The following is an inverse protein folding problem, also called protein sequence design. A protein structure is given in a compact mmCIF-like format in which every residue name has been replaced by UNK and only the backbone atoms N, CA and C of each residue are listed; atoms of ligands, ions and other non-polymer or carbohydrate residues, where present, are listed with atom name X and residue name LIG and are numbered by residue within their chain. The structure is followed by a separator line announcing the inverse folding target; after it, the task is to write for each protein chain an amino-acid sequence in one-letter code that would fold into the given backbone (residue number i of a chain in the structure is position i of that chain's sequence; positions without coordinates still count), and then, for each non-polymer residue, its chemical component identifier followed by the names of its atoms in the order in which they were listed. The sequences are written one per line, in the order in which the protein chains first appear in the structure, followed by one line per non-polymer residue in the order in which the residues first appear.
data_IF_869224974062
#
_entry.id   IF_869224974062
#
_cell.length_a   1.000
_cell.length_b   1.000
_cell.length_c   1.000
_cell.angle_alpha   90.00
_cell.angle_beta   90.00
_cell.angle_gamma   90.00
#
_symmetry.space_group_name_H-M   'P 1'
#
loop_
_entity.id
_entity.type
_entity.pdbx_description
1 polymer ?
#
# COMPACT_ATOMS: atom_id res chain seq x y z
N UNK A 1 49.76 -47.20 28.36
CA UNK A 1 48.68 -46.42 28.89
C UNK A 1 48.59 -45.40 27.99
N UNK A 2 49.86 -44.51 27.25
CA UNK A 2 49.69 -43.47 26.10
C UNK A 2 49.45 -43.98 24.66
N UNK A 3 49.16 -45.17 24.61
CA UNK A 3 48.07 -45.30 22.89
C UNK A 3 47.25 -45.93 23.10
N UNK A 4 46.75 -46.26 24.33
CA UNK A 4 45.03 -46.61 24.58
C UNK A 4 44.28 -45.34 24.57
N UNK A 5 44.46 -44.47 25.35
CA UNK A 5 44.17 -42.86 25.26
C UNK A 5 44.04 -42.38 24.18
N UNK A 6 44.93 -42.43 23.21
CA UNK A 6 44.75 -41.85 21.85
C UNK A 6 43.65 -42.55 21.22
N UNK A 7 43.33 -44.26 21.11
CA UNK A 7 42.89 -44.67 20.36
C UNK A 7 41.35 -44.57 21.23
N UNK A 8 41.45 -43.88 22.32
CA UNK A 8 39.70 -43.88 22.87
C UNK A 8 39.27 -42.44 22.42
N UNK A 9 40.42 -41.91 21.98
CA UNK A 9 40.35 -40.37 21.78
C UNK A 9 39.38 -40.31 19.91
N UNK A 10 40.20 -41.20 19.34
CA UNK A 10 39.77 -41.32 17.88
C UNK A 10 38.57 -42.11 18.07
N UNK A 11 38.01 -42.78 18.68
CA UNK A 11 36.54 -43.67 18.91
C UNK A 11 35.92 -42.59 19.16
N UNK A 12 35.61 -41.43 20.58
CA UNK A 12 35.10 -40.22 20.91
C UNK A 12 34.65 -39.52 19.83
N UNK A 13 35.32 -39.25 18.88
CA UNK A 13 36.15 -38.29 17.63
C UNK A 13 34.75 -39.11 16.47
N UNK A 14 34.40 -40.30 16.23
CA UNK A 14 33.98 -40.70 15.10
C UNK A 14 32.79 -41.04 15.60
N UNK A 15 32.04 -41.12 16.82
CA UNK A 15 30.78 -41.13 17.50
C UNK A 15 30.08 -40.01 17.23
N UNK A 16 30.77 -38.83 17.00
CA UNK A 16 30.14 -37.78 17.25
C UNK A 16 29.74 -37.11 15.49
N UNK A 17 30.38 -37.85 14.90
CA UNK A 17 29.95 -38.04 13.10
C UNK A 17 28.96 -38.53 12.41
N UNK A 18 28.52 -39.54 13.62
CA UNK A 18 27.26 -40.70 13.05
C UNK A 18 25.80 -39.91 13.63
N UNK A 19 26.16 -38.28 13.98
CA UNK A 19 24.76 -38.21 14.23
C UNK A 19 24.44 -37.06 13.32
N UNK A 20 24.28 -38.01 11.95
CA UNK A 20 23.76 -37.58 10.91
C UNK A 20 22.18 -37.50 10.96
N UNK A 21 21.52 -36.66 11.11
CA UNK A 21 20.23 -36.34 11.70
C UNK A 21 19.58 -36.74 10.07
N UNK A 22 19.19 -37.82 10.13
CA UNK A 22 18.23 -38.37 9.47
C UNK A 22 17.07 -37.77 9.25
N UNK A 23 17.07 -35.99 8.62
CA UNK A 23 16.00 -35.03 8.22
C UNK A 23 15.32 -35.74 7.37
N UNK A 24 14.17 -36.74 8.01
CA UNK A 24 12.26 -36.85 7.20
C UNK A 24 12.49 -36.00 6.14
N UNK A 25 12.39 -36.57 5.04
CA UNK A 25 12.17 -35.93 3.92
C UNK A 25 10.95 -34.71 4.66
N UNK A 26 11.15 -34.00 4.19
CA UNK A 26 10.93 -32.38 4.80
C UNK A 26 9.58 -32.53 3.64
N UNK A 27 8.40 -32.99 3.81
CA UNK A 27 7.53 -33.15 3.00
C UNK A 27 7.07 -31.26 2.72
N UNK A 28 6.74 -30.90 1.55
CA UNK A 28 6.59 -29.19 1.26
C UNK A 28 5.39 -29.14 2.02
N UNK A 29 4.92 -28.39 2.47
CA UNK A 29 3.08 -28.05 2.76
C UNK A 29 2.37 -27.82 1.70
N UNK A 30 1.87 -28.33 1.31
CA UNK A 30 1.16 -28.74 0.18
C UNK A 30 0.47 -27.31 -0.03
N UNK A 31 0.11 -26.31 0.53
CA UNK A 31 -0.38 -25.29 0.56
C UNK A 31 0.50 -24.37 2.10
N UNK A 32 1.47 -23.15 1.26
CA UNK A 32 2.15 -22.41 2.34
C UNK A 32 1.14 -21.68 3.21
N UNK A 33 1.01 -21.58 4.34
CA UNK A 33 0.27 -21.27 5.71
C UNK A 33 0.50 -19.65 5.14
N UNK A 34 -0.33 -19.01 4.83
CA UNK A 34 -0.53 -17.51 4.71
C UNK A 34 -0.06 -17.43 6.27
N UNK A 35 0.59 -15.81 6.01
CA UNK A 35 1.06 -15.42 7.86
C UNK A 35 -0.23 -15.30 8.77
N UNK A 36 -1.10 -15.01 8.48
CA UNK A 36 -2.30 -14.96 9.00
C UNK A 36 -3.63 -15.18 8.93
N UNK A 37 -3.46 -16.93 8.86
CA UNK A 37 -4.30 -17.55 9.18
C UNK A 37 -4.56 -18.03 7.42
N UNK A 38 -5.28 -19.39 7.34
CA UNK A 38 -5.70 -19.94 5.97
C UNK A 38 -7.07 -19.45 5.19
N UNK A 39 -6.81 -18.45 4.29
CA UNK A 39 -8.02 -17.95 3.53
C UNK A 39 -8.49 -19.04 2.71
N UNK A 40 -9.66 -19.30 2.66
CA UNK A 40 -9.83 -20.03 1.97
C UNK A 40 -10.65 -19.57 0.40
N UNK A 41 -9.93 -19.74 -1.03
CA UNK A 41 -10.90 -19.10 -2.33
C UNK A 41 -11.27 -20.57 -2.58
N UNK A 42 -12.61 -19.95 -3.56
CA UNK A 42 -13.38 -19.06 -3.39
C UNK A 42 -13.60 -18.58 -1.67
N UNK A 43 -14.34 -17.77 -1.77
CA UNK A 43 -15.08 -17.20 -0.21
C UNK A 43 -16.65 -17.48 -0.37
N UNK A 44 -17.19 -17.84 -1.61
CA UNK A 44 -18.47 -18.34 -1.71
C UNK A 44 -18.83 -19.22 -3.17
N UNK A 45 -19.91 -18.61 -3.61
CA UNK A 45 -20.13 -19.23 -5.39
C UNK A 45 -20.99 -18.44 -5.95
N UNK A 46 -20.46 -17.34 -6.12
CA UNK A 46 -20.87 -16.08 -6.79
C UNK A 46 -20.35 -16.38 -8.29
N UNK A 47 -20.53 -15.61 -9.38
CA UNK A 47 -20.01 -15.59 -10.89
C UNK A 47 -18.47 -14.91 -10.86
N UNK A 48 -18.60 -13.95 -9.35
CA UNK A 48 -17.05 -12.94 -9.58
C UNK A 48 -15.87 -13.99 -8.45
N UNK A 49 -16.32 -15.08 -7.91
CA UNK A 49 -15.28 -15.73 -7.43
C UNK A 49 -14.75 -16.20 -8.10
N UNK A 50 -14.68 -16.71 -9.21
CA UNK A 50 -13.96 -17.48 -10.11
C UNK A 50 -12.71 -16.21 -11.13
N UNK A 51 -13.15 -15.04 -10.89
CA UNK A 51 -12.37 -13.74 -11.48
C UNK A 51 -11.54 -13.72 -10.29
N UNK A 52 -12.04 -13.78 -9.21
CA UNK A 52 -11.40 -13.42 -7.68
C UNK A 52 -10.06 -14.43 -7.54
N UNK A 53 -10.61 -15.87 -7.77
CA UNK A 53 -9.38 -17.24 -7.98
C UNK A 53 -8.53 -16.79 -8.77
N UNK A 54 -8.64 -16.81 -10.10
CA UNK A 54 -7.74 -16.07 -11.05
C UNK A 54 -6.91 -15.01 -11.24
N UNK A 55 -7.07 -14.07 -10.55
CA UNK A 55 -6.36 -12.90 -9.99
C UNK A 55 -5.47 -13.48 -9.20
N UNK A 56 -5.73 -13.87 -8.11
CA UNK A 56 -5.20 -14.30 -6.66
C UNK A 56 -3.86 -15.25 -7.84
N UNK A 57 -4.00 -15.84 -8.69
CA UNK A 57 -2.96 -17.05 -9.31
C UNK A 57 -2.38 -16.44 -9.87
N UNK A 58 -3.32 -14.95 -10.92
CA UNK A 58 -1.74 -14.19 -11.54
C UNK A 58 -0.83 -13.44 -10.50
N UNK A 59 -1.19 -12.89 -9.70
CA UNK A 59 -0.95 -11.75 -8.68
C UNK A 59 -0.45 -11.87 -7.93
N UNK A 60 -0.82 -13.56 -6.99
CA UNK A 60 -0.43 -13.54 -5.96
C UNK A 60 -1.38 -12.59 -4.31
N UNK A 61 -2.28 -11.43 -4.99
CA UNK A 61 -2.67 -10.75 -4.14
C UNK A 61 -4.24 -11.37 -3.55
N UNK A 62 -4.38 -11.53 -2.76
CA UNK A 62 -5.85 -12.01 -2.27
C UNK A 62 -6.93 -10.59 -1.87
N UNK A 63 -8.37 -10.84 -2.94
CA UNK A 63 -9.01 -10.11 -3.15
C UNK A 63 -10.33 -10.51 -2.10
N UNK A 64 -10.56 -9.72 -0.76
CA UNK A 64 -11.33 -10.26 0.15
C UNK A 64 -12.19 -9.75 0.33
N UNK A 65 -13.77 -10.54 0.06
CA UNK A 65 -14.98 -9.81 0.61
C UNK A 65 -15.66 -10.23 2.10
N UNK A 66 -14.64 -11.19 2.41
CA UNK A 66 -15.14 -11.85 3.93
C UNK A 66 -13.88 -11.88 4.39
N UNK A 67 -13.83 -10.95 5.60
CA UNK A 67 -12.71 -10.32 6.70
C UNK A 67 -13.09 -10.36 7.55
N UNK A 68 -12.21 -10.77 8.87
CA UNK A 68 -12.54 -10.27 10.10
C UNK A 68 -11.76 -8.87 10.84
N UNK A 69 -12.06 -8.19 11.32
CA UNK A 69 -11.28 -7.31 12.22
C UNK A 69 -9.32 -7.51 12.48
N UNK A 70 -9.30 -9.02 12.65
CA UNK A 70 -8.18 -9.30 12.74
C UNK A 70 -7.36 -9.09 11.07
N UNK A 71 -8.17 -9.37 10.19
CA UNK A 71 -7.80 -9.10 8.93
C UNK A 71 -7.14 -7.79 8.60
N UNK A 72 -7.74 -6.66 8.98
CA UNK A 72 -7.32 -5.53 9.25
C UNK A 72 -6.56 -5.06 9.65
N UNK A 73 -6.77 -5.40 11.38
CA UNK A 73 -6.15 -4.78 11.96
C UNK A 73 -4.67 -5.49 12.55
N UNK A 74 -4.43 -6.71 11.82
CA UNK A 74 -3.04 -7.11 12.23
C UNK A 74 -1.64 -6.12 11.19
N UNK A 75 -0.33 -5.95 12.49
CA UNK A 75 0.26 -6.07 12.54
C UNK A 75 1.77 -6.71 13.17
N UNK A 76 2.91 -6.69 12.61
CA UNK A 76 3.60 -7.49 12.99
C UNK A 76 4.23 -6.83 14.52
N UNK A 77 4.15 -5.42 14.48
CA UNK A 77 4.60 -4.74 15.60
C UNK A 77 4.06 -4.85 17.02
N UNK A 78 2.81 -5.47 16.80
CA UNK A 78 1.30 -5.06 17.69
C UNK A 78 1.26 -3.84 18.18
N UNK A 79 1.39 -3.02 17.39
CA UNK A 79 1.00 -1.61 17.68
C UNK A 79 -0.65 -1.22 17.04
N UNK A 80 -1.48 -1.75 17.32
CA UNK A 80 -2.72 -2.05 16.64
C UNK A 80 -3.47 -2.80 17.71
N UNK A 81 -4.08 -2.09 18.83
CA UNK A 81 -5.05 -2.53 19.79
C UNK A 81 -6.57 -3.14 19.21
N UNK A 82 -7.09 -4.29 19.57
CA UNK A 82 -7.93 -5.28 19.37
C UNK A 82 -9.33 -4.20 20.45
N UNK A 83 -10.07 -3.79 20.15
CA UNK A 83 -11.68 -3.42 20.90
C UNK A 83 -12.45 -4.79 20.50
N UNK A 84 -12.42 -5.99 20.90
CA UNK A 84 -13.22 -7.06 21.24
C UNK A 84 -14.60 -6.98 21.20
N UNK A 85 -15.01 -5.72 21.78
CA UNK A 85 -16.58 -5.18 22.07
C UNK A 85 -17.09 -4.82 21.03
N UNK A 86 -16.14 -3.79 20.22
CA UNK A 86 -16.98 -3.24 19.14
C UNK A 86 -16.49 -3.31 17.84
N UNK A 87 -16.03 -4.35 17.66
CA UNK A 87 -15.37 -4.91 16.78
C UNK A 87 -14.39 -3.75 15.84
N UNK A 88 -14.35 -3.08 16.08
CA UNK A 88 -13.28 -1.83 15.65
C UNK A 88 -11.72 -1.82 16.32
N UNK A 89 -11.06 -1.11 15.49
CA UNK A 89 -9.48 -1.50 15.82
C UNK A 89 -8.83 0.14 15.63
N UNK A 90 -8.19 0.07 16.90
CA UNK A 90 -7.45 1.38 17.87
C UNK A 90 -6.37 1.68 17.89
N UNK A 91 -5.63 2.12 16.77
CA UNK A 91 -4.66 2.77 16.73
C UNK A 91 -3.79 3.93 17.49
N UNK A 92 -3.08 2.91 18.18
CA UNK A 92 -2.61 3.56 19.54
C UNK A 92 -1.80 4.88 19.23
N UNK A 93 -1.96 5.97 19.45
CA UNK A 93 -1.40 7.47 19.51
C UNK A 93 -1.95 8.46 18.29
N UNK A 94 -2.95 7.34 17.32
CA UNK A 94 -3.57 8.20 16.34
C UNK A 94 -5.48 9.52 16.58
N UNK A 95 -5.68 8.70 18.19
CA UNK A 95 -6.95 9.06 18.67
C UNK A 95 -7.51 9.20 17.87
N UNK A 96 -8.15 7.90 16.79
CA UNK A 96 -8.62 7.64 15.88
C UNK A 96 -9.30 6.01 16.00
N UNK A 97 -9.70 5.30 15.60
CA UNK A 97 -10.71 3.79 15.29
C UNK A 97 -10.80 3.97 13.82
N UNK A 98 -10.48 2.91 13.27
CA UNK A 98 -10.84 2.73 12.02
C UNK A 98 -12.31 1.07 12.15
N UNK A 99 -13.70 1.58 11.26
CA UNK A 99 -14.24 0.70 11.33
C UNK A 99 -14.53 0.48 9.66
N UNK A 100 -14.17 -0.86 9.68
CA UNK A 100 -14.20 -1.25 8.55
C UNK A 100 -14.94 -2.48 8.57
N UNK A 101 -16.09 -2.52 7.22
CA UNK A 101 -17.36 -4.06 7.69
C UNK A 101 -16.89 -4.05 5.78
N UNK A 102 -16.77 -6.04 5.92
CA UNK A 102 -17.06 -6.73 4.96
C UNK A 102 -17.92 -5.86 3.86
N UNK A 103 -17.63 -6.44 2.54
CA UNK A 103 -18.77 -5.76 1.47
C UNK A 103 -20.19 -6.22 1.33
N UNK A 104 -21.02 -5.97 1.04
CA UNK A 104 -21.75 -6.50 1.15
C UNK A 104 -22.32 -7.42 -0.28
N UNK A 105 -21.97 -8.64 -0.46
CA UNK A 105 -22.10 -9.64 -1.14
C UNK A 105 -22.44 -9.57 -2.60
N UNK A 106 -23.86 -8.93 -2.54
CA UNK A 106 -24.30 -8.22 -3.82
C UNK A 106 -23.63 -7.15 -4.45
N UNK A 107 -22.75 -6.21 -3.78
CA UNK A 107 -22.35 -5.00 -4.50
C UNK A 107 -20.48 -5.31 -4.78
N UNK A 108 -20.45 -6.65 -4.96
CA UNK A 108 -18.57 -7.00 -5.17
C UNK A 108 -18.47 -6.79 -6.00
N UNK A 109 -19.20 -7.68 -7.33
CA UNK A 109 -18.97 -7.61 -8.81
C UNK A 109 -18.63 -5.78 -8.81
N UNK A 110 -19.67 -4.66 -8.44
CA UNK A 110 -19.26 -3.44 -9.02
C UNK A 110 -18.28 -2.87 -8.11
N UNK A 111 -17.77 -3.32 -7.20
CA UNK A 111 -16.23 -2.81 -6.50
C UNK A 111 -15.07 -3.34 -7.12
N UNK A 112 -15.31 -4.43 -7.63
CA UNK A 112 -14.14 -5.24 -8.65
C UNK A 112 -14.09 -4.35 -9.94
N UNK A 113 -15.09 -4.30 -10.55
CA UNK A 113 -15.30 -3.12 -11.94
C UNK A 113 -14.65 -1.74 -11.33
N UNK A 114 -15.24 -1.38 -10.45
CA UNK A 114 -14.24 0.03 -9.81
C UNK A 114 -12.88 -0.29 -9.97
N UNK A 115 -12.11 -1.45 -8.94
CA UNK A 115 -11.09 -1.34 -8.63
C UNK A 115 -10.03 -1.33 -10.08
N UNK A 116 -10.60 -2.27 -11.02
CA UNK A 116 -10.50 -2.84 -12.06
C UNK A 116 -10.18 -1.52 -13.05
N UNK A 117 -11.55 0.05 -13.12
CA UNK A 117 -11.13 0.80 -13.67
C UNK A 117 -10.10 1.75 -13.82
N UNK A 118 -10.45 2.00 -11.97
CA UNK A 118 -9.92 2.94 -11.27
C UNK A 118 -8.30 2.79 -10.31
N UNK A 119 -7.63 1.57 -10.87
CA UNK A 119 -6.54 1.10 -10.30
C UNK A 119 -5.75 0.09 -11.27
N UNK A 120 -6.37 -0.79 -11.60
CA UNK A 120 -5.65 -1.96 -12.38
C UNK A 120 -5.30 -1.86 -13.58
N UNK A 121 -6.00 -1.17 -14.38
CA UNK A 121 -6.40 -0.81 -15.94
C UNK A 121 -4.84 0.14 -15.77
N UNK A 122 -4.21 1.08 -14.71
CA UNK A 122 -3.44 2.00 -15.40
C UNK A 122 -1.97 1.12 -15.41
N UNK A 123 -1.66 0.00 -14.23
CA UNK A 123 -0.84 -0.68 -13.91
C UNK A 123 -0.34 -1.85 -14.99
N UNK A 124 1.07 -1.49 -14.56
CA UNK A 124 1.58 -2.38 -15.95
C UNK A 124 1.85 -3.61 -14.98
N UNK A 125 2.23 -4.78 -15.71
CA UNK A 125 2.14 -6.43 -15.42
C UNK A 125 2.94 -6.14 -14.30
N UNK A 126 4.18 -5.76 -14.33
CA UNK A 126 5.19 -5.65 -13.17
C UNK A 126 4.66 -4.85 -12.02
N UNK A 127 3.90 -3.62 -12.06
CA UNK A 127 3.31 -3.44 -10.75
C UNK A 127 2.16 -4.01 -10.54
N UNK A 128 1.28 -4.09 -11.31
CA UNK A 128 0.52 -5.72 -10.51
C UNK A 128 0.65 -6.76 -9.74
N UNK A 129 2.46 -7.16 -10.06
CA UNK A 129 3.07 -8.27 -9.07
C UNK A 129 3.53 -7.58 -7.99
N UNK A 130 3.64 -6.35 -7.40
CA UNK A 130 4.04 -4.83 -6.92
C UNK A 130 2.68 -5.16 -5.60
N UNK A 131 1.32 -5.68 -6.44
CA UNK A 131 -0.10 -5.58 -5.22
C UNK A 131 0.31 -5.74 -4.03
N UNK A 132 -0.14 -5.42 -2.77
CA UNK A 132 -0.84 -6.03 -0.93
C UNK A 132 -0.31 -7.35 -1.18
N UNK A 133 -0.47 -8.09 -0.41
CA UNK A 133 -0.66 -9.81 0.08
C UNK A 133 -2.45 -9.65 -0.25
N UNK A 134 -3.02 -8.67 0.42
CA UNK A 134 -4.74 -8.70 0.83
C UNK A 134 -4.91 -7.19 0.32
N UNK A 135 -6.09 -7.20 -0.64
CA UNK A 135 -7.06 -5.79 -0.89
C UNK A 135 -8.51 -6.49 -0.24
N UNK A 136 -8.76 -5.90 1.23
CA UNK A 136 -9.82 -5.84 1.63
C UNK A 136 -11.16 -5.13 1.04
N UNK A 137 -12.38 -5.97 0.52
CA UNK A 137 -13.50 -4.64 -0.22
C UNK A 137 -14.22 -4.51 1.06
N UNK A 138 -14.80 -3.63 1.55
CA UNK A 138 -15.43 -2.83 2.55
C UNK A 138 -16.64 -2.56 2.23
N UNK A 139 -17.77 -2.72 2.77
CA UNK A 139 -19.10 -2.02 2.78
C UNK A 139 -19.39 -0.62 3.32
N UNK A 140 -18.26 -0.76 4.34
CA UNK A 140 -17.98 0.88 5.26
C UNK A 140 -16.59 0.88 5.34
N UNK A 141 -15.71 1.61 5.45
CA UNK A 141 -14.25 1.99 5.93
C UNK A 141 -14.72 3.65 6.36
N UNK A 142 -14.58 3.66 7.50
CA UNK A 142 -14.80 5.04 8.07
C UNK A 142 -13.45 5.05 9.35
N UNK A 143 -12.66 6.72 9.53
CA UNK A 143 -12.53 6.58 10.50
C UNK A 143 -12.72 7.76 11.25
N UNK A 144 -12.79 7.20 13.25
CA UNK A 144 -13.91 7.70 14.23
C UNK A 144 -13.22 7.90 15.03
N UNK A 145 -13.37 9.29 15.71
CA UNK A 145 -12.09 10.22 16.03
C UNK A 145 -12.85 9.64 17.42
N UNK A 146 -11.97 9.26 18.30
CA UNK A 146 -11.51 9.16 19.81
C UNK A 146 -11.44 10.57 20.95
N UNK A 147 -12.32 10.50 21.56
CA UNK A 147 -12.30 11.51 22.41
C UNK A 147 -12.06 11.42 23.35
N UNK A 148 -12.09 12.24 24.61
CA UNK A 148 -10.97 12.22 25.88
C UNK A 148 -11.66 10.70 26.60
N UNK A 149 -11.19 10.33 27.41
CA UNK A 149 -11.02 8.89 28.26
C UNK A 149 -11.58 7.76 27.41
N UNK A 150 -10.59 7.45 25.93
CA UNK A 150 -10.62 6.81 24.85
C UNK A 150 -12.32 6.42 24.25
N UNK A 151 -13.22 7.26 24.00
CA UNK A 151 -14.76 6.84 23.94
C UNK A 151 -14.50 7.41 22.26
N UNK A 152 -15.16 6.75 21.21
CA UNK A 152 -14.89 6.89 20.37
C UNK A 152 -16.31 8.33 20.06
N UNK A 153 -16.28 9.05 19.21
CA UNK A 153 -17.23 9.65 18.82
C UNK A 153 -17.97 9.32 17.48
N UNK A 154 -18.81 8.37 17.12
CA UNK A 154 -19.33 7.71 15.87
C UNK A 154 -20.51 9.23 15.34
N UNK A 155 -20.53 10.10 15.64
CA UNK A 155 -21.39 11.30 15.23
C UNK A 155 -19.92 12.09 14.72
N UNK A 156 -18.50 11.90 14.77
CA UNK A 156 -17.80 12.55 14.09
C UNK A 156 -17.12 11.64 13.05
N UNK A 157 -17.93 10.64 12.47
CA UNK A 157 -17.03 9.66 11.54
C UNK A 157 -17.07 10.19 10.53
N UNK A 158 -15.82 9.71 9.93
CA UNK A 158 -15.29 9.93 8.27
C UNK A 158 -15.24 9.29 7.42
N UNK A 159 -15.95 9.21 6.41
CA UNK A 159 -15.86 8.17 5.62
C UNK A 159 -14.50 8.20 4.86
N UNK A 160 -13.67 6.82 4.39
CA UNK A 160 -12.49 7.19 3.89
C UNK A 160 -13.35 6.18 2.38
N UNK A 161 -11.78 6.21 1.68
CA UNK A 161 -12.17 5.89 0.10
C UNK A 161 -11.39 4.33 0.59
N UNK A 162 -10.44 4.46 0.97
CA UNK A 162 -8.85 4.02 1.29
C UNK A 162 -8.40 3.82 2.47
N UNK A 163 -7.83 2.50 2.92
CA UNK A 163 -6.88 2.50 4.02
C UNK A 163 -6.16 1.42 3.25
N UNK A 164 -4.73 1.99 3.68
CA UNK A 164 -2.93 1.14 3.91
C UNK A 164 -3.07 0.80 4.74
N UNK A 165 -2.82 -0.63 4.81
CA UNK A 165 -2.68 -1.11 6.39
C UNK A 165 -1.03 -1.81 5.86
N UNK A 166 -0.18 -2.78 6.66
CA UNK A 166 0.70 -2.98 7.13
C UNK A 166 0.82 -4.58 5.54
N UNK A 167 0.15 -5.30 5.64
CA UNK A 167 0.19 -5.72 4.41
C UNK A 167 -1.02 -5.94 3.57
N UNK A 168 -2.02 -4.95 3.71
CA UNK A 168 -3.37 -5.00 2.44
C UNK A 168 -3.41 -3.40 2.28
N UNK A 169 -4.62 -2.95 1.52
CA UNK A 169 -4.87 -1.90 1.00
C UNK A 169 -6.74 -2.78 1.48
N UNK A 170 -7.47 -1.21 2.36
CA UNK A 170 -8.63 -1.72 2.61
C UNK A 170 -9.47 -1.00 1.41
N UNK A 171 -10.74 -1.14 0.90
CA UNK A 171 -11.44 -0.50 -0.26
C UNK A 171 -12.44 -0.07 0.16
N UNK A 172 -12.99 0.92 0.56
CA UNK A 172 -14.57 1.05 0.63
C UNK A 172 -15.42 0.97 -0.38
N UNK A 173 -16.90 1.05 -0.43
CA UNK A 173 -18.33 1.62 -2.06
C UNK A 173 -18.29 0.18 -2.26
N UNK A 174 -18.38 -0.83 -1.29
CA UNK A 174 -18.86 -2.33 -1.24
C UNK A 174 -20.19 -2.51 -0.53
N UNK A 175 -21.15 -1.33 -1.32
CA UNK A 175 -22.71 -1.53 -0.45
C UNK A 175 -23.23 -0.47 -1.84
N UNK A 176 -24.76 -0.70 -1.44
CA UNK A 176 -25.42 0.09 -2.79
C UNK A 176 -25.07 1.63 -3.14
N UNK A 177 -24.29 2.40 -2.27
CA UNK A 177 -23.78 3.69 -2.07
C UNK A 177 -22.97 3.75 -3.57
N UNK A 178 -22.27 2.51 -4.37
CA UNK A 178 -22.24 2.30 -5.30
C UNK A 178 -22.63 2.46 -6.78
N UNK A 179 -23.82 2.32 -6.75
CA UNK A 179 -24.67 2.10 -7.48
C UNK A 179 -24.66 3.72 -7.94
N UNK A 180 -24.73 4.58 -7.03
CA UNK A 180 -24.81 6.26 -7.13
C UNK A 180 -23.47 6.84 -6.89
N UNK A 181 -22.71 6.36 -6.75
CA UNK A 181 -21.52 7.34 -6.98
C UNK A 181 -21.05 7.99 -8.22
N UNK A 182 -21.00 9.63 -7.77
CA UNK A 182 -21.13 10.93 -8.31
C UNK A 182 -19.44 10.42 -9.71
N UNK A 183 -19.10 11.12 -10.55
CA UNK A 183 -18.29 11.49 -11.31
C UNK A 183 -16.59 11.67 -10.12
N UNK A 184 -17.26 12.79 -9.47
CA UNK A 184 -16.14 13.44 -8.64
C UNK A 184 -15.93 12.33 -7.06
N UNK A 185 -16.88 11.75 -6.97
CA UNK A 185 -16.52 10.32 -5.70
C UNK A 185 -15.66 9.15 -6.58
N UNK A 186 -15.53 9.04 -7.65
CA UNK A 186 -15.02 8.14 -8.69
C UNK A 186 -13.71 8.69 -8.81
N UNK A 187 -13.68 9.96 -8.98
CA UNK A 187 -12.21 10.78 -9.48
C UNK A 187 -11.74 10.61 -8.23
N UNK A 188 -12.08 11.21 -6.95
CA UNK A 188 -11.12 10.96 -5.69
C UNK A 188 -11.04 9.56 -5.35
N UNK A 189 -12.21 8.57 -5.35
CA UNK A 189 -11.57 7.41 -5.32
C UNK A 189 -10.37 6.70 -5.75
N UNK A 190 -10.41 7.31 -6.89
CA UNK A 190 -9.16 6.63 -7.83
C UNK A 190 -7.62 7.69 -7.45
N UNK A 191 -7.84 8.62 -7.47
CA UNK A 191 -6.76 9.50 -6.65
C UNK A 191 -6.43 8.63 -5.30
N UNK A 192 -6.91 8.01 -4.62
CA UNK A 192 -7.05 7.51 -3.17
C UNK A 192 -6.58 6.23 -3.22
N UNK A 193 -7.00 5.56 -3.86
CA UNK A 193 -6.55 4.73 -4.18
C UNK A 193 -4.86 4.09 -4.95
N UNK A 194 -4.42 4.97 -6.01
CA UNK A 194 -3.54 4.95 -6.64
C UNK A 194 -2.39 5.49 -5.38
N UNK A 195 -2.76 6.05 -4.58
CA UNK A 195 -1.98 6.84 -3.52
C UNK A 195 -1.60 5.89 -2.64
N UNK A 196 -2.91 5.42 -2.32
CA UNK A 196 -2.79 4.35 -0.97
C UNK A 196 -1.97 3.20 -1.41
N UNK A 197 -1.99 2.80 -2.74
CA UNK A 197 -1.29 1.62 -3.51
C UNK A 197 0.32 2.10 -3.70
N UNK A 198 0.29 3.11 -4.08
CA UNK A 198 2.06 3.51 -4.51
C UNK A 198 2.59 3.68 -3.11
N UNK A 199 1.84 4.41 -2.04
CA UNK A 199 2.39 4.88 -1.09
C UNK A 199 2.62 2.87 -0.08
N UNK A 200 2.11 2.04 0.02
CA UNK A 200 2.68 0.93 0.03
C UNK A 200 4.13 -0.01 -0.16
N UNK A 201 4.34 0.43 -1.84
CA UNK A 201 5.48 -0.28 -2.13
C UNK A 201 6.23 0.76 -2.77
N UNK A 202 6.09 2.30 -2.32
CA UNK A 202 7.19 3.44 -2.96
C UNK A 202 9.08 2.82 -2.47
N UNK A 203 8.92 2.00 -1.16
CA UNK A 203 10.11 1.73 -0.71
C UNK A 203 10.54 0.42 -1.21
N UNK A 204 9.60 -0.67 -2.25
CA UNK A 204 10.19 -1.47 -2.67
C UNK A 204 10.79 -1.33 -4.23
N UNK A 205 10.23 0.06 -4.63
CA UNK A 205 10.07 0.29 -6.22
C UNK A 205 11.36 1.08 -6.42
N UNK A 206 12.45 1.30 -5.25
CA UNK A 206 13.27 2.43 -5.36
C UNK A 206 13.02 3.74 -5.74
N UNK A 207 14.20 4.30 -5.56
CA UNK A 207 14.18 5.98 -6.47
C UNK A 207 15.51 6.29 -6.96
N UNK A 208 15.79 7.13 -8.22
CA UNK A 208 16.87 7.46 -8.90
C UNK A 208 17.39 8.56 -8.19
N UNK A 209 19.11 7.70 -8.35
CA UNK A 209 19.52 8.92 -6.99
C UNK A 209 19.69 10.53 -7.98
N UNK A 210 19.82 10.44 -8.87
CA UNK A 210 19.25 11.73 -9.85
C UNK A 210 18.83 12.75 -9.16
N UNK A 211 17.55 12.06 -9.05
CA UNK A 211 16.05 12.91 -8.68
C UNK A 211 16.73 13.61 -7.11
N UNK A 212 17.41 12.75 -6.52
CA UNK A 212 17.71 13.92 -4.75
C UNK A 212 19.11 14.84 -4.87
N UNK A 213 19.46 14.13 -6.05
CA UNK A 213 20.83 15.10 -6.19
C UNK A 213 20.13 16.81 -6.86
N UNK A 214 19.05 16.56 -7.14
CA UNK A 214 18.54 18.43 -8.15
C UNK A 214 18.19 19.08 -6.55
N UNK A 215 17.79 18.43 -5.52
CA UNK A 215 17.81 19.50 -4.14
C UNK A 215 18.85 19.18 -3.35
N UNK A 216 18.94 20.15 -2.63
CA UNK A 216 19.72 20.88 -1.57
C UNK A 216 18.81 20.77 -0.05
N UNK A 217 18.75 19.67 0.67
CA UNK A 217 17.83 19.18 1.54
C UNK A 217 18.46 20.07 3.06
N UNK A 218 17.76 20.48 4.08
CA UNK A 218 18.30 20.91 5.13
C UNK A 218 16.80 21.53 5.88
N UNK A 219 16.96 21.97 7.19
CA UNK A 219 16.28 22.14 7.90
C UNK A 219 16.36 23.66 7.84
N UNK A 220 16.91 24.35 7.41
CA UNK A 220 17.29 25.84 6.99
C UNK A 220 16.35 26.30 6.33
N UNK A 221 15.67 25.45 5.06
CA UNK A 221 14.89 26.17 4.10
C UNK A 221 13.94 26.75 4.73
N UNK A 222 13.33 28.03 4.37
CA UNK A 222 12.17 28.32 4.72
C UNK A 222 11.22 28.01 3.82
N UNK A 223 9.84 28.19 4.18
CA UNK A 223 8.58 27.65 3.40
C UNK A 223 8.08 28.53 2.51
N UNK A 224 9.02 29.65 2.16
CA UNK A 224 8.82 30.60 1.00
C UNK A 224 9.87 29.85 -0.44
N UNK A 225 10.91 28.94 0.32
CA UNK A 225 12.00 28.83 -0.45
C UNK A 225 12.55 27.18 -0.70
N UNK A 226 10.90 26.99 -0.71
CA UNK A 226 10.78 25.03 -0.33
C UNK A 226 10.80 25.11 -2.39
N UNK A 227 9.63 25.79 -3.25
CA UNK A 227 9.58 25.63 -4.37
C UNK A 227 11.16 26.42 -5.25
N UNK A 228 11.65 26.96 -4.86
CA UNK A 228 12.95 27.29 -5.54
C UNK A 228 14.10 26.50 -5.17
N UNK A 229 14.15 25.68 -4.42
CA UNK A 229 14.66 23.90 -3.58
C UNK A 229 14.00 22.77 -4.49
N UNK A 230 13.35 22.94 -5.23
CA UNK A 230 12.88 21.88 -5.59
C UNK A 230 11.72 20.89 -4.93
N UNK A 231 11.55 20.97 -3.95
CA UNK A 231 10.50 20.79 -2.54
C UNK A 231 9.42 20.85 -2.73
N UNK A 232 8.28 19.96 -2.85
CA UNK A 232 6.59 20.39 -2.58
C UNK A 232 6.60 20.70 -1.75
N UNK A 233 6.94 19.77 -0.32
CA UNK A 233 6.33 20.19 1.05
C UNK A 233 7.48 20.46 2.14
N UNK A 234 7.00 21.79 2.46
CA UNK A 234 7.92 21.98 3.52
C UNK A 234 8.16 21.43 4.91
N UNK A 235 7.41 20.46 5.11
CA UNK A 235 7.39 19.60 6.30
C UNK A 235 8.66 17.61 5.55
N UNK A 236 8.55 18.32 4.81
CA UNK A 236 9.55 16.67 3.87
C UNK A 236 11.23 17.47 3.51
N UNK A 237 11.29 18.72 3.76
CA UNK A 237 12.54 19.36 3.28
C UNK A 237 13.78 18.87 3.51
N UNK A 238 14.10 17.48 4.43
CA UNK A 238 14.69 16.80 5.29
C UNK A 238 14.89 15.41 4.75
N UNK A 239 13.62 15.40 4.28
CA UNK A 239 13.10 13.56 4.40
C UNK A 239 13.04 13.21 2.64
N UNK A 240 14.06 12.64 1.98
CA UNK A 240 13.90 12.13 0.75
C UNK A 240 12.88 11.38 0.04
N UNK A 241 12.99 9.88 0.94
CA UNK A 241 11.92 9.34 0.70
C UNK A 241 10.41 10.08 0.94
N UNK A 242 10.18 11.37 1.39
CA UNK A 242 8.86 11.66 1.50
C UNK A 242 8.64 12.67 0.75
N UNK A 243 9.85 12.98 0.07
CA UNK A 243 9.47 13.99 -0.87
C UNK A 243 9.65 13.00 -2.34
N UNK A 244 10.45 12.31 -2.42
CA UNK A 244 10.01 11.28 -3.64
C UNK A 244 8.58 10.96 -3.75
N UNK A 245 7.85 10.60 -2.88
CA UNK A 245 6.54 10.26 -2.53
C UNK A 245 5.73 11.77 -2.99
N UNK A 246 5.80 12.96 -2.62
CA UNK A 246 5.35 14.02 -3.03
C UNK A 246 5.02 14.25 -4.48
N UNK A 247 5.91 13.92 -5.12
CA UNK A 247 6.45 14.04 -6.17
C UNK A 247 5.23 12.85 -7.28
N UNK A 248 5.04 11.55 -6.97
CA UNK A 248 4.09 10.30 -7.49
C UNK A 248 3.09 11.13 -7.11
N UNK A 249 2.32 11.97 -5.77
CA UNK A 249 1.16 12.09 -5.28
C UNK A 249 0.80 13.22 -6.58
N UNK A 250 1.62 14.15 -6.69
CA UNK A 250 1.90 15.42 -7.61
C UNK A 250 1.17 14.78 -9.15
N UNK A 251 1.52 13.76 -9.30
CA UNK A 251 1.19 13.34 -10.90
C UNK A 251 0.18 12.62 -10.73
N UNK A 252 -0.16 11.90 -9.03
CA UNK A 252 -2.04 10.99 -9.38
C UNK A 252 -2.37 12.37 -9.58
N UNK A 253 -2.41 13.29 -8.51
CA UNK A 253 -3.68 14.50 -8.13
C UNK A 253 -4.10 15.52 -9.20
N UNK A 254 -3.09 15.95 -10.05
CA UNK A 254 -3.20 16.41 -11.09
C UNK A 254 -3.21 16.43 -12.61
N UNK A 255 -3.92 17.02 -13.00
CA UNK A 255 -3.60 16.67 -14.96
C UNK A 255 -2.07 17.39 -15.23
N UNK A 256 -1.42 17.44 -16.32
CA UNK A 256 -0.52 17.75 -16.88
C UNK A 256 -0.33 19.45 -17.11
N UNK A 257 -1.86 19.51 -17.92
CA UNK A 257 -2.16 21.36 -18.27
C UNK A 257 -2.73 21.86 -17.22
N UNK A 258 -2.89 21.30 -15.63
CA UNK A 258 -3.46 21.91 -14.52
C UNK A 258 -1.87 22.40 -14.03
N UNK A 259 -0.34 21.22 -13.74
CA UNK A 259 0.66 21.59 -13.58
C UNK A 259 1.51 22.53 -14.25
N UNK A 260 1.19 22.80 -15.23
CA UNK A 260 1.60 23.88 -16.16
C UNK A 260 0.84 25.19 -16.63
N UNK A 261 -0.26 25.05 -16.64
CA UNK A 261 -0.79 26.58 -16.35
C UNK A 261 -0.32 27.61 -15.59
N UNK A 262 -0.61 28.51 -15.52
CA UNK A 262 -0.18 30.12 -15.31
C UNK A 262 -0.24 30.02 -13.45
N UNK A 263 1.17 29.65 -13.06
CA UNK A 263 0.81 29.66 -11.49
C UNK A 263 0.48 27.86 -10.42
N UNK A 264 0.35 27.34 -11.68
CA UNK A 264 0.80 26.06 -11.54
C UNK A 264 2.17 25.22 -11.53
N UNK A 265 2.10 24.47 -10.50
CA UNK A 265 3.94 23.67 -9.48
C UNK A 265 4.69 23.74 -10.95
N UNK A 266 4.46 23.31 -11.71
CA UNK A 266 5.40 23.41 -12.88
C UNK A 266 5.71 24.30 -14.16
N UNK A 267 4.92 25.87 -13.67
CA UNK A 267 4.98 26.90 -14.21
C UNK A 267 6.32 27.63 -14.39
N UNK A 268 6.86 28.34 -14.97
CA UNK A 268 7.84 29.80 -14.50
C UNK A 268 7.84 30.21 -13.72
N UNK A 269 6.47 30.65 -13.44
CA UNK A 269 6.49 31.51 -12.31
C UNK A 269 6.54 31.05 -11.14
N UNK A 270 6.32 29.79 -10.78
CA UNK A 270 6.54 28.67 -9.65
C UNK A 270 7.40 28.39 -9.67
N UNK A 271 7.94 27.33 -10.41
CA UNK A 271 9.58 26.53 -10.60
C UNK A 271 10.56 27.68 -10.82
N UNK A 272 11.05 28.35 -10.12
CA UNK A 272 12.27 29.80 -10.76
C UNK A 272 13.02 29.28 -11.19
N UNK A 273 13.60 28.09 -10.50
CA UNK A 273 14.80 27.72 -10.74
C UNK A 273 15.06 26.23 -12.00
N UNK A 274 13.88 26.29 -11.98
CA UNK A 274 13.16 24.93 -12.86
C UNK A 274 13.59 23.57 -12.33
N UNK A 275 13.55 23.37 -11.18
CA UNK A 275 13.93 22.19 -10.41
C UNK A 275 12.93 21.31 -10.01
N UNK A 276 11.72 21.55 -10.04
CA UNK A 276 10.95 20.72 -9.32
C UNK A 276 10.00 20.45 -11.01
N UNK A 277 10.17 20.94 -12.13
CA UNK A 277 10.36 20.34 -13.45
C UNK A 277 11.17 19.30 -14.25
N UNK A 278 12.36 19.51 -13.26
CA UNK A 278 13.26 18.54 -13.37
C UNK A 278 12.91 17.05 -12.94
N UNK A 279 13.11 16.96 -11.62
CA UNK A 279 12.29 16.09 -10.63
C UNK A 279 11.36 15.36 -11.09
N UNK A 280 10.72 16.02 -11.35
CA UNK A 280 9.36 15.67 -11.81
C UNK A 280 9.43 15.27 -13.22
N UNK A 281 10.05 15.48 -14.00
CA UNK A 281 10.66 14.63 -15.84
C UNK A 281 11.25 13.61 -15.28
N UNK A 282 12.47 13.61 -14.40
CA UNK A 282 13.36 12.56 -13.73
C UNK A 282 12.57 11.25 -13.12
N UNK A 283 11.26 11.69 -12.45
CA UNK A 283 10.51 10.95 -11.75
C UNK A 283 9.35 10.07 -13.31
N UNK A 284 8.93 10.72 -14.09
CA UNK A 284 8.21 10.38 -15.05
C UNK A 284 9.41 8.84 -15.98
N UNK A 285 10.48 10.08 -16.26
CA UNK A 285 11.38 9.00 -17.19
C UNK A 285 11.69 7.83 -15.91
N UNK A 286 11.52 7.50 -15.06
CA UNK A 286 12.27 6.41 -14.34
C UNK A 286 11.01 5.52 -14.18
N UNK A 287 9.67 5.93 -13.84
CA UNK A 287 8.44 4.80 -14.07
C UNK A 287 8.45 4.20 -15.50
N UNK A 288 8.09 4.90 -16.68
CA UNK A 288 8.21 4.67 -18.05
C UNK A 288 9.50 4.04 -18.28
N UNK A 289 10.60 4.16 -18.15
CA UNK A 289 11.97 3.35 -18.45
C UNK A 289 11.89 1.84 -17.92
N UNK A 290 11.36 1.65 -16.25
CA UNK A 290 11.70 0.55 -15.70
C UNK A 290 10.27 -0.08 -15.24
N UNK A 291 9.42 0.31 -15.48
CA UNK A 291 8.00 -0.21 -14.95
C UNK A 291 6.84 -0.46 -16.38
N UNK A 292 7.33 0.20 -17.29
CA UNK A 292 6.40 0.57 -18.88
C UNK A 292 5.26 1.37 -18.02
N UNK A 293 5.33 2.23 -17.26
CA UNK A 293 4.24 3.28 -16.68
C UNK A 293 4.29 4.27 -16.63
N UNK A 294 3.41 4.99 -17.24
CA UNK A 294 3.07 6.78 -17.51
C UNK A 294 1.78 6.95 -15.92
N UNK A 295 2.63 7.12 -15.43
CA UNK A 295 1.91 7.90 -13.87
C UNK A 295 1.35 8.91 -13.92
N UNK A 296 1.65 9.95 -14.92
CA UNK A 296 0.98 10.80 -15.68
C UNK A 296 -0.18 10.79 -15.69
N UNK A 297 -0.79 9.83 -16.57
CA UNK A 297 -1.87 9.21 -17.08
C UNK A 297 -2.92 8.71 -16.13
N UNK A 298 -3.16 9.10 -14.72
CA UNK A 298 -3.68 8.55 -13.72
C UNK A 298 -4.74 10.14 -13.83
N UNK A 299 -3.28 11.39 -13.67
CA UNK A 299 -3.94 12.77 -13.00
C UNK A 299 -4.50 12.75 -14.34
N UNK A 300 -3.91 13.02 -15.61
CA UNK A 300 -4.47 13.47 -16.48
C UNK A 300 -6.39 12.79 -16.89
N UNK A 301 -5.84 11.89 -16.67
CA UNK A 301 -7.80 10.90 -16.81
C UNK A 301 -8.77 11.78 -15.38
N UNK A 302 -9.53 12.51 -16.37
CA UNK A 302 -10.54 13.47 -15.44
C UNK A 302 -12.05 13.15 -15.62
N UNK A 303 -12.29 12.31 -15.30
CA UNK A 303 -13.97 11.82 -15.64
C UNK A 303 -15.26 13.69 -15.81
#
# INVERSE_FOLDING_TARGET
MKSMKKILCLFLGCVLFISCYDEGKIKPSEEPELMYGKYTLPQGDHDYDDDIVAFYKKYGSLLLYKFTTKDFGWSPTGNVAWDITTDTIIIPGAGSKYDAQPADELYVSNQLELLQDKLFNYLSDTLMSCLPQKILLCSTLDLVPIGLGYNPKPDERQPLNVYAGFYHIAVNWGSDKILTMTADERNQFKKDVCIAYFGSIVKSLGSPQEFFMVSNYSDNISADDIYANGILNHDHRTSLENDWFDYLKLAIENSINDLEAEGGVLSESVDVNGKIREKYTIMIDFFESKYDFDIQAIGNDVE
#
